data_IF_610313545113
#
_entry.id   IF_610313545113
#
_cell.length_a   1.000
_cell.length_b   1.000
_cell.length_c   1.000
_cell.angle_alpha   90.00
_cell.angle_beta   90.00
_cell.angle_gamma   90.00
#
_symmetry.space_group_name_H-M   'P 1'
#
loop_
_entity.id
_entity.type
_entity.pdbx_description
1 polymer ?
#
# COMPACT_ATOMS: atom_id res chain seq x y z
N UNK A 1 5.54 1.74 -13.30
CA UNK A 1 6.84 1.24 -12.57
C UNK A 1 6.61 1.20 -11.31
N UNK A 2 7.64 0.18 -10.64
CA UNK A 2 6.87 -0.67 -9.58
C UNK A 2 7.97 0.20 -8.27
N UNK A 3 7.24 0.60 -6.98
CA UNK A 3 7.97 1.53 -5.98
C UNK A 3 7.73 -0.23 -4.83
N UNK A 4 8.32 0.33 -3.91
CA UNK A 4 8.08 -0.46 -2.65
C UNK A 4 7.12 0.21 -1.74
N UNK A 5 6.45 -0.64 -1.33
CA UNK A 5 5.38 -0.61 -0.01
C UNK A 5 5.64 -1.97 1.12
N UNK A 6 5.79 -1.55 2.34
CA UNK A 6 5.55 -2.00 3.68
C UNK A 6 4.50 -2.25 4.19
N UNK A 7 3.79 -3.04 4.92
CA UNK A 7 2.82 -3.45 5.81
C UNK A 7 3.28 -3.83 6.68
N UNK A 8 2.43 -3.64 7.96
CA UNK A 8 1.99 -4.37 9.38
C UNK A 8 0.65 -4.21 9.85
N UNK A 9 0.31 -5.48 10.38
CA UNK A 9 -1.08 -5.74 11.05
C UNK A 9 -1.35 -4.82 12.14
N UNK A 10 -2.47 -4.33 12.21
CA UNK A 10 -2.66 -3.63 13.21
C UNK A 10 -4.00 -4.41 14.16
N UNK A 11 -3.92 -5.57 14.75
CA UNK A 11 -4.97 -6.20 15.40
C UNK A 11 -6.27 -5.45 16.02
N UNK A 12 -6.20 -4.17 16.77
CA UNK A 12 -7.11 -3.53 17.70
C UNK A 12 -7.97 -2.83 16.44
N UNK A 13 -7.74 -2.45 15.33
CA UNK A 13 -8.10 -2.27 14.17
C UNK A 13 -9.00 -3.03 13.04
N UNK A 14 -8.14 -4.62 12.89
CA UNK A 14 -8.18 -5.40 11.97
C UNK A 14 -8.25 -4.94 10.62
N UNK A 15 -7.07 -3.99 10.61
CA UNK A 15 -6.25 -3.17 9.35
C UNK A 15 -4.98 -3.50 9.26
N UNK A 16 -4.64 -3.36 7.91
CA UNK A 16 -3.18 -2.91 7.49
C UNK A 16 -2.92 -1.84 7.74
N UNK A 17 -1.51 -1.15 8.37
CA UNK A 17 -0.83 -0.03 8.26
C UNK A 17 -0.19 -0.36 6.99
N UNK A 18 -0.46 0.07 6.16
CA UNK A 18 0.91 0.26 4.63
C UNK A 18 0.92 1.70 4.61
N UNK A 19 2.68 1.30 4.39
CA UNK A 19 3.61 2.82 4.28
C UNK A 19 4.20 2.42 2.60
N UNK A 20 4.13 3.53 1.99
CA UNK A 20 4.95 4.05 0.87
C UNK A 20 6.38 4.08 1.06
N UNK A 21 7.21 3.52 0.83
CA UNK A 21 8.92 4.07 1.19
C UNK A 21 9.26 4.60 0.60
N UNK A 22 8.79 5.30 -0.58
CA UNK A 22 9.46 6.40 -1.55
C UNK A 22 9.12 7.85 -0.78
N UNK A 23 7.73 7.82 0.30
CA UNK A 23 7.43 9.17 0.76
C UNK A 23 7.20 9.13 2.46
N UNK A 24 7.44 8.13 2.31
CA UNK A 24 7.08 7.23 4.50
C UNK A 24 6.00 7.84 4.64
N UNK A 25 4.59 8.05 3.64
CA UNK A 25 3.38 8.57 3.63
C UNK A 25 1.96 7.09 3.80
N UNK A 26 2.08 7.18 4.99
CA UNK A 26 0.87 5.77 5.31
C UNK A 26 -0.24 5.95 5.67
N UNK A 27 -1.07 4.80 5.01
CA UNK A 27 -2.48 4.42 4.81
C UNK A 27 -2.99 3.23 6.02
N UNK A 28 -4.70 3.51 6.19
CA UNK A 28 -5.03 2.13 7.01
C UNK A 28 -6.04 1.73 5.87
N UNK A 29 -5.50 0.29 5.71
CA UNK A 29 -6.69 -0.67 5.02
C UNK A 29 -6.60 -1.52 5.35
N UNK A 30 -8.61 -1.48 5.46
CA UNK A 30 -9.02 -2.71 5.90
C UNK A 30 -8.27 -4.17 5.76
N UNK A 31 -8.70 -5.01 6.20
CA UNK A 31 -8.33 -6.74 6.43
C UNK A 31 -9.05 -6.70 4.74
N UNK A 32 -10.27 -6.82 4.56
CA UNK A 32 -10.96 -6.81 3.41
C UNK A 32 -10.62 -6.37 2.15
N UNK A 33 -9.99 -5.31 1.83
CA UNK A 33 -9.61 -4.31 0.78
C UNK A 33 -8.59 -4.81 0.61
N UNK A 34 -7.60 -5.30 1.70
CA UNK A 34 -6.24 -5.32 1.56
C UNK A 34 -6.08 -6.95 0.97
N UNK A 35 -6.73 -8.13 1.51
CA UNK A 35 -6.59 -9.54 1.05
C UNK A 35 -6.78 -9.43 -0.70
N UNK A 36 -8.33 -8.49 -0.83
CA UNK A 36 -8.56 -8.02 -2.29
C UNK A 36 -7.20 -7.78 -3.26
N UNK A 37 -6.65 -6.79 -2.68
CA UNK A 37 -5.74 -6.18 -2.82
C UNK A 37 -4.12 -7.80 -3.52
N UNK A 38 -4.13 -7.99 -2.07
CA UNK A 38 -2.96 -9.06 -2.25
C UNK A 38 -3.29 -10.07 -3.46
N UNK A 39 -4.44 -10.44 -3.67
CA UNK A 39 -4.60 -11.71 -4.00
C UNK A 39 -4.66 -11.37 -5.95
N UNK A 40 -4.88 -9.71 -6.39
CA UNK A 40 -4.52 -9.30 -7.65
C UNK A 40 -3.31 -9.07 -7.91
N UNK A 41 -2.18 -8.98 -6.74
CA UNK A 41 -1.01 -8.10 -7.64
C UNK A 41 0.03 -9.58 -6.95
N UNK A 42 -0.58 -11.25 -6.27
CA UNK A 42 0.57 -12.49 -5.92
C UNK A 42 1.18 -11.67 -4.50
N UNK A 43 0.77 -10.57 -4.07
CA UNK A 43 1.12 -10.44 -2.63
C UNK A 43 1.25 -11.86 -1.21
N UNK A 44 1.97 -11.37 -0.87
CA UNK A 44 2.45 -12.20 1.07
C UNK A 44 1.57 -13.52 0.63
N UNK A 45 2.03 -14.34 1.26
CA UNK A 45 1.85 -15.74 2.12
C UNK A 45 0.74 -15.24 2.80
N UNK A 46 -0.12 -15.56 2.84
CA UNK A 46 -1.89 -15.66 3.15
C UNK A 46 -1.39 -15.77 4.62
N UNK A 47 -1.95 -14.67 5.61
CA UNK A 47 -1.64 -14.71 7.03
C UNK A 47 -0.42 -13.98 7.46
N UNK A 48 0.40 -13.26 6.54
CA UNK A 48 1.62 -12.31 7.06
C UNK A 48 1.20 -11.22 8.11
N UNK A 49 1.84 -11.05 9.40
CA UNK A 49 1.43 -9.93 10.19
C UNK A 49 2.15 -8.90 9.84
N UNK A 50 3.67 -9.03 8.81
CA UNK A 50 4.21 -7.97 8.38
C UNK A 50 4.55 -8.48 7.00
N UNK A 51 4.80 -7.47 6.13
CA UNK A 51 6.04 -7.60 4.98
C UNK A 51 6.31 -6.17 3.87
N UNK A 52 6.53 -6.45 2.44
CA UNK A 52 6.63 -5.75 2.30
C UNK A 52 6.39 -6.39 0.83
N UNK A 53 6.34 -5.35 -0.83
CA UNK A 53 6.55 -5.44 -2.26
C UNK A 53 6.76 -4.85 -3.04
N UNK A 54 6.89 -4.93 -4.13
CA UNK A 54 7.21 -3.59 -5.00
C UNK A 54 5.85 -3.95 -5.97
N UNK A 55 5.25 -2.78 -5.88
CA UNK A 55 3.68 -2.47 -6.54
C UNK A 55 3.98 -1.70 -7.76
N UNK A 56 2.91 -1.87 -8.68
CA UNK A 56 2.65 -0.76 -9.70
C UNK A 56 2.41 0.57 -8.75
N UNK A 57 2.80 1.47 -9.46
CA UNK A 57 2.64 2.71 -8.72
C UNK A 57 0.50 2.80 -9.34
N UNK A 58 -0.13 2.52 -10.75
CA UNK A 58 -1.30 2.55 -10.82
C UNK A 58 -2.03 2.14 -9.61
N UNK A 59 -1.92 0.73 -9.09
CA UNK A 59 -2.26 0.10 -7.78
C UNK A 59 -1.93 1.24 -6.59
N UNK A 60 -0.57 1.69 -6.38
CA UNK A 60 -0.65 2.80 -5.16
C UNK A 60 -1.54 3.84 -5.35
N UNK A 61 -2.03 4.12 -6.42
CA UNK A 61 -2.57 5.31 -6.54
C UNK A 61 -3.86 4.98 -6.06
N UNK A 62 -4.61 3.43 -6.85
CA UNK A 62 -5.59 3.14 -6.59
C UNK A 62 -5.99 3.15 -4.87
N UNK A 63 -4.87 2.77 -3.90
CA UNK A 63 -4.77 2.11 -2.49
C UNK A 63 -5.16 3.78 -2.11
N UNK A 64 -4.96 5.03 -2.84
CA UNK A 64 -5.38 6.33 -2.38
C UNK A 64 -3.77 6.98 -1.49
N UNK A 65 -2.85 6.19 -1.89
CA UNK A 65 -1.41 7.07 -1.67
C UNK A 65 -0.97 7.98 -2.86
N UNK A 66 -0.24 9.57 -2.59
CA UNK A 66 0.04 10.27 -3.92
C UNK A 66 1.52 10.41 -4.19
N UNK A 67 1.67 9.76 -4.79
CA UNK A 67 2.83 9.93 -5.93
C UNK A 67 3.26 11.46 -6.31
N UNK A 68 4.90 11.38 -6.16
CA UNK A 68 5.42 13.07 -6.50
C UNK A 68 5.34 13.52 -7.53
N UNK A 69 5.53 12.43 -8.53
CA UNK A 69 4.76 13.11 -9.96
C UNK A 69 3.47 13.75 -10.28
N UNK A 70 2.80 13.29 -9.66
CA UNK A 70 1.34 14.46 -9.41
C UNK A 70 1.08 14.91 -8.46
N UNK A 71 1.86 15.52 -7.37
CA UNK A 71 2.11 16.50 -6.61
C UNK A 71 2.54 17.65 -7.35
N UNK A 72 3.60 17.58 -8.18
CA UNK A 72 3.91 18.64 -8.83
C UNK A 72 3.14 19.32 -9.79
N UNK A 73 1.86 18.23 -10.29
CA UNK A 73 0.87 18.48 -11.75
C UNK A 73 -0.12 19.10 -10.93
N UNK A 74 -1.16 18.73 -9.36
CA UNK A 74 -1.77 19.50 -8.83
C UNK A 74 -1.16 20.80 -8.01
N UNK A 75 -0.19 21.35 -8.02
CA UNK A 75 0.32 23.02 -7.67
C UNK A 75 1.00 24.00 -8.98
N UNK A 76 0.92 23.42 -10.17
CA UNK A 76 0.90 24.24 -11.47
C UNK A 76 -0.70 24.77 -11.82
#
# INVERSE_FOLDING_TARGET
MNKLIGFIFQPEMNAFLVTLAATGEQLIIEVEDFDSFIVEQGFAARGAYLGGSYVNCEVIEELGFTLPHQAEAMLA
#
